data_IF_682198880270
#
_entry.id   IF_682198880270
#
_cell.length_a   1.000
_cell.length_b   1.000
_cell.length_c   1.000
_cell.angle_alpha   90.00
_cell.angle_beta   90.00
_cell.angle_gamma   90.00
#
_symmetry.space_group_name_H-M   'P 1'
#
loop_
_entity.id
_entity.type
_entity.pdbx_description
1 polymer ?
#
# COMPACT_ATOMS: atom_id res chain seq x y z
N UNK A 1 -21.31 -10.51 -37.08
CA UNK A 1 -20.11 -9.85 -37.73
C UNK A 1 -19.42 -10.64 -36.11
N UNK A 2 -18.04 -11.24 -35.88
CA UNK A 2 -17.44 -11.51 -34.81
C UNK A 2 -16.62 -10.39 -34.69
N UNK A 3 -16.54 -9.60 -33.62
CA UNK A 3 -15.34 -8.56 -33.34
C UNK A 3 -14.23 -9.60 -33.37
N UNK A 4 -13.26 -9.36 -33.94
CA UNK A 4 -12.22 -9.97 -33.30
C UNK A 4 -11.53 -9.17 -32.29
N UNK A 5 -11.16 -10.16 -31.13
CA UNK A 5 -10.02 -9.52 -29.64
C UNK A 5 -9.43 -9.96 -29.94
N UNK A 6 -8.58 -10.19 -31.16
CA UNK A 6 -6.71 -10.18 -31.86
C UNK A 6 -5.77 -9.20 -31.46
N UNK A 7 -6.12 -8.09 -30.70
CA UNK A 7 -5.29 -7.23 -30.46
C UNK A 7 -4.88 -7.12 -28.42
N UNK A 8 -3.18 -7.52 -28.64
CA UNK A 8 -2.79 -8.38 -27.65
C UNK A 8 -2.67 -7.08 -26.75
N UNK A 9 -3.57 -6.39 -25.80
CA UNK A 9 -3.13 -5.81 -24.71
C UNK A 9 -2.04 -6.00 -24.49
N UNK A 10 -0.82 -5.08 -24.77
CA UNK A 10 0.34 -4.97 -24.07
C UNK A 10 0.38 -4.84 -22.95
N UNK A 11 0.34 -6.05 -21.97
CA UNK A 11 0.52 -5.45 -20.70
C UNK A 11 1.85 -5.34 -19.94
N UNK A 12 2.47 -3.81 -20.48
CA UNK A 12 4.07 -3.75 -19.97
C UNK A 12 3.50 -2.78 -18.67
N UNK A 13 2.40 -2.19 -18.31
CA UNK A 13 3.40 -1.60 -16.93
C UNK A 13 2.48 -2.35 -15.54
N UNK A 14 3.55 -2.00 -14.99
CA UNK A 14 3.36 -2.66 -13.47
C UNK A 14 2.26 -1.70 -12.42
N UNK A 15 1.69 -3.09 -12.04
CA UNK A 15 0.44 -2.67 -11.37
C UNK A 15 0.54 -3.43 -9.98
N UNK A 16 0.36 -2.45 -8.73
CA UNK A 16 -0.17 -2.98 -7.39
C UNK A 16 -1.35 -2.88 -7.27
N UNK A 17 -2.14 -3.97 -6.37
CA UNK A 17 -3.12 -3.63 -5.67
C UNK A 17 -2.61 -3.62 -4.13
N UNK A 18 -3.54 -2.70 -3.48
CA UNK A 18 -3.22 -2.51 -2.05
C UNK A 18 -4.63 -2.92 -1.27
N UNK A 19 -4.19 -3.31 -0.32
CA UNK A 19 -5.03 -3.91 0.53
C UNK A 19 -5.10 -3.16 1.53
N UNK A 20 -6.11 -2.44 2.56
CA UNK A 20 -6.01 -1.95 3.64
C UNK A 20 -7.12 -3.04 4.46
N UNK A 21 -6.44 -3.44 5.80
CA UNK A 21 -7.63 -4.24 6.67
C UNK A 21 -7.24 -4.08 8.13
N UNK A 22 -8.41 -3.83 8.84
CA UNK A 22 -8.38 -3.86 10.01
C UNK A 22 -9.45 -4.31 10.94
N UNK A 23 -9.48 -5.43 11.44
CA UNK A 23 -9.89 -6.28 12.58
C UNK A 23 -10.77 -6.91 11.24
N UNK A 24 -11.02 -7.20 10.25
CA UNK A 24 -12.00 -7.87 9.39
C UNK A 24 -12.08 -9.57 9.61
N UNK A 25 -13.31 -9.59 9.11
CA UNK A 25 -13.95 -10.37 9.32
C UNK A 25 -13.56 -11.83 8.26
N UNK A 26 -12.69 -12.91 9.06
CA UNK A 26 -12.10 -13.95 8.74
C UNK A 26 -12.37 -14.83 7.36
N UNK A 27 -14.18 -14.61 7.56
CA UNK A 27 -14.46 -15.24 6.13
C UNK A 27 -14.47 -14.52 4.89
N UNK A 28 -14.55 -13.01 5.53
CA UNK A 28 -14.59 -11.95 4.30
C UNK A 28 -13.53 -11.68 3.78
N UNK A 29 -12.22 -11.41 4.39
CA UNK A 29 -10.71 -12.02 4.13
C UNK A 29 -10.64 -12.42 3.32
N UNK A 30 -10.69 -14.29 3.81
CA UNK A 30 -10.90 -15.33 2.80
C UNK A 30 -11.09 -15.09 1.57
N UNK A 31 -12.36 -14.55 1.67
CA UNK A 31 -13.03 -14.66 0.42
C UNK A 31 -12.06 -13.66 -0.24
N UNK A 32 -11.96 -12.38 -0.17
CA UNK A 32 -11.66 -11.24 -0.62
C UNK A 32 -9.86 -11.59 -0.86
N UNK A 33 -8.99 -11.95 -0.58
CA UNK A 33 -7.78 -12.80 -0.95
C UNK A 33 -7.44 -13.77 -1.70
N UNK A 34 -8.62 -14.91 -1.81
CA UNK A 34 -9.10 -15.91 -3.03
C UNK A 34 -9.38 -15.37 -4.21
N UNK A 35 -10.07 -14.18 -4.06
CA UNK A 35 -10.56 -13.18 -5.48
C UNK A 35 -9.47 -12.93 -5.87
N UNK A 36 -8.34 -12.10 -5.28
CA UNK A 36 -7.07 -11.52 -5.39
C UNK A 36 -6.14 -12.55 -6.04
N UNK A 37 -5.90 -13.68 -5.71
CA UNK A 37 -4.98 -15.34 -6.37
C UNK A 37 -5.41 -14.97 -7.35
N UNK A 38 -6.52 -14.97 -8.12
CA UNK A 38 -7.27 -15.39 -9.24
C UNK A 38 -6.61 -13.84 -10.10
N UNK A 39 -5.93 -13.31 -9.80
CA UNK A 39 -5.49 -11.95 -11.21
C UNK A 39 -4.67 -12.50 -11.74
N UNK A 40 -4.75 -12.54 -13.34
CA UNK A 40 -4.26 -12.92 -14.28
C UNK A 40 -3.54 -11.76 -15.17
N UNK A 41 -3.33 -10.29 -14.17
CA UNK A 41 -2.13 -9.72 -14.70
C UNK A 41 -0.85 -9.76 -14.78
N UNK A 42 -0.23 -10.07 -15.40
CA UNK A 42 1.49 -10.03 -16.02
C UNK A 42 1.73 -9.85 -14.37
N UNK A 43 2.85 -9.79 -13.10
CA UNK A 43 3.54 -9.24 -12.42
C UNK A 43 2.92 -8.77 -11.66
N UNK A 44 1.54 -8.62 -11.02
CA UNK A 44 1.13 -7.72 -10.36
C UNK A 44 2.09 -7.74 -8.74
N UNK A 45 1.83 -7.08 -8.28
CA UNK A 45 2.23 -6.96 -6.69
C UNK A 45 1.07 -6.78 -5.75
N UNK A 46 0.64 -7.30 -4.74
CA UNK A 46 -0.09 -7.15 -3.91
C UNK A 46 0.40 -6.99 -2.30
N UNK A 47 -0.06 -5.94 -2.02
CA UNK A 47 0.42 -5.32 -0.78
C UNK A 47 -0.89 -5.50 -0.03
N UNK A 48 -0.86 -6.03 1.09
CA UNK A 48 -2.25 -5.96 2.14
C UNK A 48 -0.74 -5.20 3.43
N UNK A 49 -1.79 -3.87 3.89
CA UNK A 49 -1.35 -3.42 4.90
C UNK A 49 -2.71 -3.79 6.01
N UNK A 50 -2.00 -4.44 7.44
CA UNK A 50 -2.97 -4.37 8.26
C UNK A 50 -2.55 -3.65 9.16
N UNK A 51 -4.12 -2.34 9.69
CA UNK A 51 -3.83 -1.23 10.28
C UNK A 51 -3.69 -1.73 12.33
N UNK A 52 -3.06 -2.53 12.54
CA UNK A 52 -3.13 -3.91 13.69
C UNK A 52 -1.88 -4.44 13.90
N UNK A 53 -1.30 -4.35 14.52
CA UNK A 53 0.17 -5.16 14.92
C UNK A 53 0.21 -5.90 16.64
N UNK A 54 -1.27 -5.94 17.22
CA UNK A 54 -1.45 -6.70 18.28
C UNK A 54 -1.46 -8.65 17.88
N UNK A 55 -1.22 -9.39 19.25
CA UNK A 55 -1.18 -10.49 19.28
C UNK A 55 -3.06 -10.92 18.25
N UNK A 56 -3.79 -10.01 18.80
CA UNK A 56 -5.60 -10.11 17.39
C UNK A 56 -5.47 -9.90 16.73
N UNK A 57 -4.25 -9.30 15.85
CA UNK A 57 -4.61 -9.30 14.61
C UNK A 57 -3.55 -9.88 14.17
N UNK A 58 -3.06 -10.77 14.44
CA UNK A 58 -2.30 -11.64 13.37
C UNK A 58 -2.94 -13.31 12.80
N UNK A 59 -4.24 -13.10 12.95
CA UNK A 59 -4.56 -14.18 12.26
C UNK A 59 -5.08 -13.44 10.82
N UNK A 60 -5.02 -12.06 11.11
CA UNK A 60 -5.55 -11.36 9.08
C UNK A 60 -3.74 -11.94 8.52
N UNK A 61 -2.71 -11.44 9.31
CA UNK A 61 -1.26 -12.16 8.37
C UNK A 61 -1.18 -13.55 8.16
N UNK A 62 -1.97 -14.49 8.89
CA UNK A 62 -1.75 -15.86 9.28
C UNK A 62 -2.63 -16.60 7.51
N UNK A 63 -3.77 -15.79 7.75
CA UNK A 63 -4.67 -15.70 6.15
C UNK A 63 -3.96 -15.72 5.20
N UNK A 64 -3.31 -14.50 5.16
CA UNK A 64 -2.54 -13.30 3.63
C UNK A 64 -2.00 -14.87 3.20
N UNK A 65 -1.02 -14.98 4.52
CA UNK A 65 0.50 -15.78 3.99
C UNK A 65 -0.21 -17.66 3.83
N UNK A 66 -1.39 -17.98 3.85
CA UNK A 66 -1.99 -19.16 3.81
C UNK A 66 -2.13 -19.04 2.40
N UNK A 67 -3.05 -18.32 2.16
CA UNK A 67 -3.83 -18.16 0.66
C UNK A 67 -2.35 -17.54 -0.56
N UNK A 68 -1.85 -16.68 0.04
CA UNK A 68 -1.05 -16.41 -1.33
C UNK A 68 0.68 -16.99 -1.21
N UNK A 69 0.55 -18.33 0.10
CA UNK A 69 1.51 -19.30 0.00
C UNK A 69 2.55 -18.77 0.32
N UNK A 70 3.23 -19.46 1.80
CA UNK A 70 3.86 -19.33 2.60
C UNK A 70 5.48 -18.77 2.06
N UNK A 71 5.60 -19.61 1.05
CA UNK A 71 6.87 -20.03 0.43
C UNK A 71 6.91 -18.33 -0.25
N UNK A 72 5.75 -17.50 -0.92
CA UNK A 72 5.84 -16.99 -2.05
C UNK A 72 5.51 -15.41 -1.45
N UNK A 73 4.74 -15.59 -0.03
CA UNK A 73 4.37 -14.59 0.33
C UNK A 73 5.65 -13.33 1.82
N UNK A 74 5.78 -12.67 1.49
CA UNK A 74 6.67 -11.76 2.66
C UNK A 74 5.53 -11.14 3.44
N UNK A 75 6.22 -11.45 4.92
CA UNK A 75 5.48 -10.47 5.95
C UNK A 75 6.55 -9.69 6.80
N UNK A 76 5.75 -9.06 7.36
CA UNK A 76 6.88 -7.75 8.05
C UNK A 76 5.90 -7.34 9.43
N UNK A 77 6.06 -7.46 10.80
CA UNK A 77 4.96 -6.45 11.85
C UNK A 77 6.08 -5.32 12.16
N UNK A 78 5.59 -4.39 11.29
CA UNK A 78 6.37 -3.15 11.99
C UNK A 78 5.64 -2.74 12.92
N UNK A 79 6.87 -2.19 14.32
CA UNK A 79 5.98 -1.93 15.98
C UNK A 79 5.14 -0.19 15.68
N UNK A 80 5.97 0.34 14.87
CA UNK A 80 5.35 1.37 14.66
C UNK A 80 4.88 2.14 13.12
N UNK A 81 4.80 3.29 12.75
CA UNK A 81 3.78 3.78 11.47
C UNK A 81 5.54 4.45 11.06
N UNK A 82 4.79 4.67 9.55
CA UNK A 82 5.86 6.07 8.58
C UNK A 82 5.90 7.51 9.61
N UNK A 83 4.45 7.54 10.03
CA UNK A 83 4.57 9.31 10.28
C UNK A 83 4.44 9.13 11.70
N UNK A 84 5.00 8.24 12.70
CA UNK A 84 4.86 7.90 14.36
C UNK A 84 5.94 7.29 14.45
N UNK A 85 7.10 7.91 15.32
CA UNK A 85 8.04 7.32 15.75
C UNK A 85 7.67 6.04 17.20
N UNK A 86 7.90 5.35 17.04
CA UNK A 86 8.02 4.48 18.76
C UNK A 86 8.11 5.33 19.86
N UNK A 87 7.85 5.07 21.06
CA UNK A 87 8.57 4.94 22.06
C UNK A 87 10.00 4.41 22.51
N UNK A 88 10.89 5.67 22.70
CA UNK A 88 12.32 4.62 22.46
C UNK A 88 12.78 4.48 20.89
N UNK A 89 12.28 4.62 20.02
CA UNK A 89 12.41 4.17 18.91
C UNK A 89 13.99 5.68 18.14
N UNK A 90 14.60 5.38 18.13
CA UNK A 90 16.17 6.11 17.71
C UNK A 90 15.34 6.70 16.21
N UNK A 91 16.11 8.06 15.12
CA UNK A 91 16.00 8.07 13.90
C UNK A 91 16.72 7.03 12.81
N UNK A 92 18.10 6.20 13.48
CA UNK A 92 18.03 5.02 12.84
C UNK A 92 17.74 4.05 12.49
N UNK A 93 16.77 3.71 13.87
CA UNK A 93 15.92 2.64 13.75
C UNK A 93 14.76 2.44 13.00
N UNK A 94 14.09 3.84 12.89
CA UNK A 94 12.76 4.04 12.29
C UNK A 94 13.27 4.37 11.03
N UNK A 95 14.51 4.82 10.61
CA UNK A 95 15.11 4.88 8.80
C UNK A 95 15.25 3.13 8.61
N UNK A 96 15.84 2.05 9.17
CA UNK A 96 16.41 1.11 9.44
C UNK A 96 14.57 0.12 8.70
N UNK A 97 13.82 0.19 9.47
CA UNK A 97 12.34 -0.46 9.29
C UNK A 97 12.00 0.10 8.03
N UNK A 98 11.67 1.28 8.00
CA UNK A 98 11.28 1.87 6.73
C UNK A 98 12.07 1.54 5.74
N UNK A 99 13.65 1.40 5.44
CA UNK A 99 13.90 0.66 4.52
C UNK A 99 13.96 -0.81 4.23
N UNK A 100 14.11 -1.64 5.36
CA UNK A 100 12.99 -2.92 5.21
C UNK A 100 12.23 -3.06 4.39
N UNK A 101 10.94 -2.35 4.94
CA UNK A 101 9.70 -2.28 4.31
C UNK A 101 9.54 -2.00 3.05
N UNK A 102 10.43 -1.24 2.76
CA UNK A 102 10.53 -0.82 1.20
C UNK A 102 11.09 -1.87 -0.07
N UNK A 103 12.46 -2.53 0.78
CA UNK A 103 12.95 -3.73 0.54
C UNK A 103 12.59 -4.60 0.25
N UNK A 104 11.55 -5.10 1.27
CA UNK A 104 11.14 -6.43 1.04
C UNK A 104 9.57 -6.10 -0.08
N UNK A 105 8.87 -4.92 -0.22
CA UNK A 105 8.06 -4.77 -1.39
C UNK A 105 8.98 -4.69 -2.64
N UNK A 106 10.06 -4.01 -2.98
CA UNK A 106 10.71 -4.34 -3.77
C UNK A 106 10.87 -5.63 -4.68
N UNK A 107 11.44 -6.65 -3.51
CA UNK A 107 11.95 -7.80 -3.49
C UNK A 107 10.70 -9.12 -4.08
N UNK A 108 9.59 -8.84 -3.37
CA UNK A 108 8.15 -10.01 -3.29
C UNK A 108 7.13 -9.21 -4.29
N UNK A 109 5.95 -10.28 -4.37
CA UNK A 109 5.22 -9.79 -5.30
C UNK A 109 3.94 -9.62 -3.92
N UNK A 110 3.86 -10.55 -3.31
CA UNK A 110 2.88 -10.55 -1.84
C UNK A 110 3.37 -10.41 -1.21
N UNK A 111 2.93 -9.19 -0.24
CA UNK A 111 3.49 -8.80 0.77
C UNK A 111 2.44 -7.82 1.83
N UNK A 112 2.29 -8.63 2.99
CA UNK A 112 1.75 -7.92 4.11
C UNK A 112 2.68 -7.41 5.33
N UNK A 113 1.63 -6.34 5.35
CA UNK A 113 3.34 -5.48 6.96
C UNK A 113 1.45 -5.33 7.53
N UNK A 114 2.01 -5.76 8.68
CA UNK A 114 1.21 -5.15 10.30
C UNK A 114 2.03 -4.17 10.20
N UNK A 115 1.05 -3.11 11.45
CA UNK A 115 1.61 -1.62 11.72
C UNK A 115 0.69 -1.01 12.75
N UNK A 116 1.02 -0.01 13.34
CA UNK A 116 0.57 0.10 14.81
C UNK A 116 -0.72 0.59 14.09
N UNK A 117 -2.03 1.03 15.11
CA UNK A 117 -2.83 1.50 14.11
C UNK A 117 -2.58 2.80 14.19
N UNK A 118 -2.96 3.44 13.24
CA UNK A 118 -3.07 4.70 12.23
C UNK A 118 -3.97 5.18 11.22
N UNK A 119 -4.88 4.86 11.42
CA UNK A 119 -6.15 4.46 10.54
C UNK A 119 -5.77 4.49 9.03
N UNK A 120 -7.19 4.10 8.26
CA UNK A 120 -7.18 4.55 6.38
C UNK A 120 -5.75 4.99 5.86
N UNK A 121 -6.31 6.49 6.17
CA UNK A 121 -4.85 7.50 5.45
C UNK A 121 -3.57 6.97 6.11
N UNK A 122 -3.06 6.58 7.70
CA UNK A 122 -1.94 6.03 7.15
C UNK A 122 -1.78 4.47 6.54
N UNK A 123 -2.32 4.05 6.72
CA UNK A 123 -2.43 2.49 6.02
C UNK A 123 -2.08 2.55 4.19
N UNK A 124 -2.78 3.48 3.90
CA UNK A 124 -2.53 3.72 2.65
C UNK A 124 -1.44 4.31 1.62
N UNK A 125 -0.90 5.65 2.75
CA UNK A 125 0.38 5.61 2.72
C UNK A 125 1.27 4.82 3.00
N UNK A 126 1.62 4.10 3.98
CA UNK A 126 2.30 3.10 4.39
C UNK A 126 2.44 2.53 2.74
N UNK A 127 1.53 1.84 2.11
CA UNK A 127 1.78 0.70 0.94
C UNK A 127 2.21 1.65 -0.13
N UNK A 128 1.70 2.99 -0.22
CA UNK A 128 2.46 4.01 -1.27
C UNK A 128 3.81 4.46 -1.11
N UNK A 129 4.30 4.64 0.11
CA UNK A 129 5.73 4.54 0.34
C UNK A 129 6.60 3.50 0.15
N UNK A 130 5.73 2.30 0.59
CA UNK A 130 6.94 1.18 0.82
C UNK A 130 6.77 0.95 -0.91
N UNK A 131 5.84 0.88 -1.91
CA UNK A 131 5.60 0.46 -3.04
C UNK A 131 6.73 1.36 -4.25
N UNK A 132 6.84 2.69 -3.72
CA UNK A 132 7.44 3.77 -3.89
C UNK A 132 8.38 3.80 -5.54
N UNK A 133 9.22 3.12 -6.14
CA UNK A 133 9.53 3.21 -7.06
C UNK A 133 8.96 1.35 -8.16
N UNK A 134 8.71 0.78 -7.78
CA UNK A 134 7.96 -0.95 -7.68
C UNK A 134 7.21 -0.80 -8.82
N UNK A 135 6.16 0.40 -8.94
CA UNK A 135 5.16 0.29 -9.93
C UNK A 135 5.09 1.75 -11.07
N UNK A 136 4.57 1.47 -11.84
CA UNK A 136 3.84 2.78 -12.61
C UNK A 136 2.86 3.44 -11.60
N UNK A 137 2.96 4.41 -11.85
CA UNK A 137 1.88 5.55 -11.36
C UNK A 137 1.14 6.16 -12.64
N UNK A 138 -0.06 5.66 -12.72
CA UNK A 138 -0.86 6.76 -13.83
C UNK A 138 -2.03 8.34 -12.64
N UNK A 139 -1.26 9.48 -13.00
CA UNK A 139 -2.39 10.56 -12.98
C UNK A 139 -2.99 10.77 -13.37
N UNK A 140 -4.49 10.59 -12.31
CA UNK A 140 -6.00 11.14 -13.31
C UNK A 140 -6.08 12.50 -13.33
N UNK A 141 -5.98 13.13 -14.03
CA UNK A 141 -6.24 14.51 -14.11
C UNK A 141 -7.61 14.77 -13.85
N UNK A 142 -8.45 15.14 -13.08
CA UNK A 142 -9.79 16.07 -13.25
C UNK A 142 -9.61 17.07 -14.39
N UNK A 143 -10.02 17.15 -15.14
CA UNK A 143 -9.96 18.49 -16.40
C UNK A 143 -11.13 19.32 -15.31
N UNK A 144 -10.68 20.19 -14.27
CA UNK A 144 -11.71 21.28 -13.74
C UNK A 144 -11.35 22.29 -14.67
N UNK A 145 -13.09 22.00 -15.09
CA UNK A 145 -13.61 23.22 -16.15
C UNK A 145 -12.95 24.62 -15.71
N UNK A 146 -11.85 25.33 -16.54
CA UNK A 146 -11.16 26.19 -16.16
C UNK A 146 -12.22 27.32 -15.76
N UNK A 147 -11.98 27.84 -14.46
CA UNK A 147 -12.41 28.76 -13.86
C UNK A 147 -10.84 29.46 -12.72
N UNK A 148 -10.90 30.91 -12.87
CA UNK A 148 -10.21 31.72 -13.01
C UNK A 148 -8.39 31.38 -12.36
N UNK A 149 -7.17 32.16 -12.97
CA UNK A 149 -6.48 32.57 -13.22
C UNK A 149 -5.85 32.28 -11.36
N UNK A 150 -5.53 31.81 -11.15
CA UNK A 150 -4.38 31.01 -10.05
C UNK A 150 -2.86 30.89 -10.74
N UNK A 151 -1.84 31.85 -10.74
CA UNK A 151 -0.72 31.97 -11.49
C UNK A 151 0.17 30.31 -11.45
N UNK A 152 0.41 29.98 -12.20
CA UNK A 152 1.54 28.50 -12.30
C UNK A 152 2.64 29.15 -11.76
N UNK A 153 3.35 28.97 -10.85
CA UNK A 153 4.53 28.74 -10.53
C UNK A 153 4.70 26.79 -10.57
N UNK A 154 6.03 26.82 -10.93
CA UNK A 154 6.92 25.61 -11.72
C UNK A 154 6.61 24.35 -10.51
N UNK A 155 6.45 23.34 -11.64
CA UNK A 155 6.89 21.90 -11.15
C UNK A 155 6.71 21.52 -9.60
N UNK A 156 5.42 21.33 -9.23
CA UNK A 156 5.23 20.42 -8.02
C UNK A 156 6.72 18.83 -7.82
N UNK A 157 7.56 19.07 -7.87
CA UNK A 157 8.18 17.64 -7.15
C UNK A 157 7.50 17.33 -5.90
N UNK A 158 6.75 16.54 -5.77
CA UNK A 158 6.27 16.08 -4.70
C UNK A 158 7.27 16.08 -3.76
N UNK A 159 8.09 16.40 -3.02
CA UNK A 159 8.79 16.40 -2.17
C UNK A 159 8.56 15.95 -0.64
N UNK A 160 8.20 15.17 -0.10
CA UNK A 160 8.23 14.67 1.18
C UNK A 160 7.78 15.76 2.57
N UNK A 161 7.98 17.04 2.12
CA UNK A 161 8.43 18.15 2.67
C UNK A 161 7.57 19.13 3.42
N UNK A 162 6.25 18.85 3.07
CA UNK A 162 4.99 19.55 3.69
C UNK A 162 3.64 19.33 4.08
N UNK A 163 4.03 18.25 5.27
CA UNK A 163 2.44 17.87 5.96
C UNK A 163 2.59 19.32 7.15
N UNK A 164 1.61 20.37 6.89
CA UNK A 164 1.56 21.09 7.69
C UNK A 164 0.79 20.17 8.93
N UNK A 165 0.89 20.14 10.11
CA UNK A 165 0.11 20.16 11.14
C UNK A 165 -0.81 20.37 11.10
N UNK A 166 -2.27 19.39 10.76
CA UNK A 166 -3.41 19.55 11.19
C UNK A 166 -3.65 19.47 12.40
N UNK A 167 -4.46 20.06 13.07
CA UNK A 167 -4.49 19.98 14.91
C UNK A 167 -6.13 18.92 14.50
N UNK A 168 -5.78 18.32 15.23
CA UNK A 168 -7.12 17.28 15.39
C UNK A 168 -8.27 18.10 15.92
N UNK A 169 -9.27 17.40 14.53
CA UNK A 169 -10.49 18.03 15.62
C UNK A 169 -11.44 16.88 16.26
N UNK A 170 -12.06 17.52 17.06
CA UNK A 170 -12.28 17.31 18.60
C UNK A 170 -13.51 16.35 18.41
N UNK A 171 -13.88 15.00 18.97
CA UNK A 171 -15.08 14.72 19.36
C UNK A 171 -15.60 15.49 20.52
#
# INVERSE_FOLDING_TARGET
MKKSLETPIKLNKTVALCIAAYQEDPDYLRKCLQSVKRLTYPGIKVVMVIDGNSDDDLYMMDIFSEIMGRDKSATYIWKNNYHEKGPGETEESHKESSQHVTQLVLSNKSICIMQKWGGKREVMYTAFRALGRSVDYVQVGLRMPARANIRRNKAAVVSPQSYGIAHPCPF
#
